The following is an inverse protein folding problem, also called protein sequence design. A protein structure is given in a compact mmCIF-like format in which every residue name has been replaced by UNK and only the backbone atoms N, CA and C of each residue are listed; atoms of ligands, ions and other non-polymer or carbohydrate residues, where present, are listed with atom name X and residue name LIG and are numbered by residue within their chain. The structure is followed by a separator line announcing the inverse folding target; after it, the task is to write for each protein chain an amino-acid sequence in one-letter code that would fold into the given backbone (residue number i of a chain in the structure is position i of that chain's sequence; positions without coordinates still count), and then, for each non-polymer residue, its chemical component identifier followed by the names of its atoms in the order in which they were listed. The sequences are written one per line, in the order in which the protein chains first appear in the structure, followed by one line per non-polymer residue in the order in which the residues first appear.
data_IF_824911576037
#
_entry.id   IF_824911576037
#
_cell.length_a   1.000
_cell.length_b   1.000
_cell.length_c   1.000
_cell.angle_alpha   90.00
_cell.angle_beta   90.00
_cell.angle_gamma   90.00
#
_symmetry.space_group_name_H-M   'P 1'
#
loop_
_entity.id
_entity.type
_entity.pdbx_description
1 polymer ?
#
# COMPACT_ATOMS: atom_id res chain seq x y z
N UNK A 1 -6.72 -13.60 -29.29
CA UNK A 1 -7.41 -12.09 -28.93
C UNK A 1 -6.63 -11.52 -27.95
N UNK A 2 -6.15 -10.03 -27.65
CA UNK A 2 -4.94 -9.70 -27.02
C UNK A 2 -5.63 -9.03 -25.69
N UNK A 3 -5.73 -9.55 -24.21
CA UNK A 3 -6.48 -8.96 -23.38
C UNK A 3 -5.26 -7.77 -23.25
N UNK A 4 -5.66 -6.40 -22.22
CA UNK A 4 -5.04 -5.46 -21.63
C UNK A 4 -5.55 -5.68 -20.32
N UNK A 5 -4.92 -5.77 -19.37
CA UNK A 5 -5.20 -5.63 -17.81
C UNK A 5 -5.33 -4.18 -16.93
N UNK A 6 -5.76 -3.99 -16.84
CA UNK A 6 -5.92 -2.32 -16.00
C UNK A 6 -5.70 -2.57 -14.21
N UNK A 7 -5.10 -2.13 -13.95
CA UNK A 7 -4.81 -1.93 -12.22
C UNK A 7 -4.83 -0.51 -11.70
N UNK A 8 -5.24 0.16 -11.01
CA UNK A 8 -5.29 1.07 -10.43
C UNK A 8 -4.42 1.21 -8.98
N UNK A 9 -3.50 1.77 -9.05
CA UNK A 9 -2.35 2.16 -8.36
C UNK A 9 -2.74 3.47 -7.26
N UNK A 10 -2.17 3.46 -6.57
CA UNK A 10 -1.97 5.16 -5.75
C UNK A 10 0.16 4.61 -5.73
N UNK A 11 0.43 6.02 -5.79
CA UNK A 11 1.41 6.62 -5.64
C UNK A 11 1.90 7.70 -5.00
N UNK A 12 2.73 7.39 -3.97
CA UNK A 12 2.60 8.44 -2.60
C UNK A 12 4.41 8.86 -2.80
N UNK A 13 4.88 10.27 -3.07
CA UNK A 13 5.37 10.89 -2.71
C UNK A 13 5.79 11.96 -1.40
N UNK A 14 6.36 11.06 -0.57
CA UNK A 14 6.22 11.30 0.77
C UNK A 14 6.68 12.95 0.84
N UNK A 15 6.86 13.50 0.14
CA UNK A 15 7.87 15.00 0.58
C UNK A 15 8.12 15.99 -0.96
N UNK A 16 7.08 16.41 -1.31
CA UNK A 16 6.94 16.85 -2.94
C UNK A 16 6.66 18.20 -2.93
N UNK A 17 5.11 18.48 -2.83
CA UNK A 17 4.63 19.67 -2.60
C UNK A 17 4.82 20.12 -1.06
N UNK A 18 4.80 19.26 -0.31
CA UNK A 18 4.09 19.81 1.26
C UNK A 18 5.02 19.31 2.32
N UNK A 19 4.79 19.72 3.70
CA UNK A 19 5.66 19.00 4.46
C UNK A 19 5.07 17.57 4.77
N UNK A 20 5.92 16.60 4.81
CA UNK A 20 5.92 15.11 5.18
C UNK A 20 4.30 14.60 6.25
N UNK A 21 4.34 15.42 6.96
CA UNK A 21 3.14 15.08 8.19
C UNK A 21 1.61 15.40 7.08
N UNK A 22 2.24 16.51 5.70
CA UNK A 22 0.53 16.63 5.14
C UNK A 22 0.43 15.55 3.87
N UNK A 23 1.55 15.31 3.28
CA UNK A 23 1.68 14.28 2.54
C UNK A 23 1.31 12.76 3.10
N UNK A 24 1.67 12.47 4.73
CA UNK A 24 1.49 11.28 5.50
C UNK A 24 -0.16 11.26 5.42
N UNK A 25 -1.08 12.82 5.97
CA UNK A 25 -2.12 12.46 6.06
C UNK A 25 -3.04 12.45 5.21
N UNK A 26 -2.55 13.04 3.92
CA UNK A 26 -3.42 12.67 2.67
C UNK A 26 -3.59 11.32 1.91
N UNK A 27 -2.41 11.15 1.90
CA UNK A 27 -1.77 9.52 2.07
C UNK A 27 -2.88 8.41 2.79
N UNK A 28 -3.20 8.46 3.59
CA UNK A 28 -4.16 7.82 4.55
C UNK A 28 -5.46 7.91 4.58
N UNK A 29 -5.56 9.14 3.86
CA UNK A 29 -6.83 9.18 3.31
C UNK A 29 -7.47 8.74 2.16
N UNK A 30 -6.56 8.78 1.23
CA UNK A 30 -6.71 8.36 0.23
C UNK A 30 -6.49 6.81 -0.21
N UNK A 31 -6.07 6.27 1.26
CA UNK A 31 -5.79 4.73 1.40
C UNK A 31 -7.48 4.29 1.50
N UNK A 32 -8.27 5.45 2.37
CA UNK A 32 -9.54 5.02 2.85
C UNK A 32 -10.11 5.52 1.65
N UNK A 33 -10.10 5.94 0.80
CA UNK A 33 -11.28 6.13 -0.15
C UNK A 33 -11.22 4.95 -1.07
N UNK A 34 -9.58 4.07 -1.47
CA UNK A 34 -9.59 2.95 -2.42
C UNK A 34 -10.13 1.82 -1.59
N UNK A 35 -10.00 1.86 0.08
CA UNK A 35 -11.00 0.52 0.53
C UNK A 35 -12.08 1.11 0.34
N UNK A 36 -12.81 2.23 0.40
CA UNK A 36 -14.68 2.51 0.95
C UNK A 36 -14.93 1.98 -0.93
N UNK A 37 -13.86 2.48 -1.88
CA UNK A 37 -14.71 2.54 -3.76
C UNK A 37 -14.62 0.14 -3.42
N UNK A 38 -13.49 -0.12 -3.37
CA UNK A 38 -13.29 -2.09 -2.74
C UNK A 38 -14.80 -1.94 -2.53
N UNK A 39 -15.25 -1.89 -1.33
CA UNK A 39 -16.55 -2.22 -0.24
C UNK A 39 -17.81 -1.63 -1.05
N UNK A 40 -17.78 -0.67 -1.86
CA UNK A 40 -19.22 -0.27 -2.78
C UNK A 40 -19.17 -0.77 -4.27
N UNK A 41 -18.54 -0.80 -4.55
CA UNK A 41 -18.07 -1.28 -6.36
C UNK A 41 -17.49 -3.16 -6.10
N UNK A 42 -18.01 -4.02 -6.57
CA UNK A 42 -17.29 -5.24 -6.20
C UNK A 42 -16.58 -5.74 -7.51
N UNK A 43 -16.40 -5.37 -8.56
CA UNK A 43 -15.49 -5.24 -9.64
C UNK A 43 -14.18 -4.56 -9.82
N UNK A 44 -14.19 -3.22 -8.74
CA UNK A 44 -12.94 -2.55 -8.13
C UNK A 44 -12.08 -3.04 -7.87
N UNK A 45 -10.79 -3.30 -8.39
CA UNK A 45 -9.73 -3.63 -7.50
C UNK A 45 -8.76 -2.78 -7.99
N UNK A 46 -7.51 -2.69 -6.73
CA UNK A 46 -6.33 -1.94 -6.89
C UNK A 46 -5.10 -2.42 -5.58
N UNK A 47 -3.99 -1.64 -6.08
CA UNK A 47 -2.93 -2.06 -5.53
C UNK A 47 -2.79 -0.95 -4.20
N UNK A 48 -2.27 -1.46 -3.23
CA UNK A 48 -1.87 -0.21 -1.99
C UNK A 48 -0.60 -0.56 -1.60
N UNK A 49 0.52 0.09 -2.48
CA UNK A 49 1.94 -0.66 -2.63
C UNK A 49 2.91 -0.10 -1.26
N UNK A 50 2.71 0.94 -0.79
CA UNK A 50 3.27 1.35 0.13
C UNK A 50 2.99 1.45 1.34
N UNK A 51 3.86 0.29 2.38
CA UNK A 51 3.15 0.11 3.92
C UNK A 51 3.41 1.51 4.89
N UNK A 52 4.42 2.80 4.63
CA UNK A 52 4.44 3.34 5.22
C UNK A 52 3.02 4.37 5.16
N UNK A 53 2.14 4.75 4.46
CA UNK A 53 0.60 4.99 4.01
C UNK A 53 -0.18 4.24 5.18
N UNK A 54 0.02 2.50 4.46
CA UNK A 54 -0.63 1.69 4.83
C UNK A 54 -1.00 1.45 6.24
N UNK A 55 0.28 1.41 6.79
CA UNK A 55 0.57 1.61 8.21
C UNK A 55 -0.62 2.52 9.05
N UNK A 56 -0.14 4.03 8.61
CA UNK A 56 -0.74 5.08 9.53
C UNK A 56 -2.52 5.06 8.85
N UNK A 57 -3.27 4.23 7.42
CA UNK A 57 -4.57 4.09 7.71
C UNK A 57 -4.66 2.52 8.85
N UNK A 58 -4.23 2.03 8.40
CA UNK A 58 -4.36 0.68 9.87
C UNK A 58 -4.12 1.06 10.75
N UNK A 59 -3.74 1.96 11.85
CA UNK A 59 -3.69 2.38 12.76
C UNK A 59 -5.15 3.25 13.27
N UNK A 60 -5.18 4.32 12.29
CA UNK A 60 -6.21 5.12 12.07
C UNK A 60 -7.64 4.57 12.17
N UNK A 61 -8.10 3.69 11.22
CA UNK A 61 -9.66 2.82 10.63
C UNK A 61 -9.28 1.48 11.40
N UNK A 62 -9.38 1.11 12.92
CA UNK A 62 -9.22 -0.27 13.35
C UNK A 62 -10.32 -1.37 13.40
N UNK A 63 -11.47 -0.43 13.01
CA UNK A 63 -12.97 -0.70 12.07
C UNK A 63 -13.05 -1.51 10.90
N UNK A 64 -12.35 -0.97 9.66
CA UNK A 64 -11.97 -1.30 8.99
C UNK A 64 -11.18 -1.89 8.08
N UNK A 65 -10.36 -2.94 9.39
CA UNK A 65 -9.04 -3.66 9.52
C UNK A 65 -9.78 -5.14 8.53
N UNK A 66 -10.91 -5.83 9.34
CA UNK A 66 -11.63 -6.99 9.11
C UNK A 66 -12.33 -7.21 7.32
N UNK A 67 -12.57 -6.21 7.07
CA UNK A 67 -13.07 -5.75 5.33
C UNK A 67 -11.47 -5.46 4.41
N UNK A 68 -10.84 -4.87 5.10
CA UNK A 68 -9.47 -5.30 4.02
C UNK A 68 -8.81 -6.44 4.51
N UNK A 69 -8.77 -7.00 5.55
CA UNK A 69 -8.31 -8.69 5.06
C UNK A 69 -9.05 -9.34 4.10
N UNK A 70 -10.16 -9.20 4.40
CA UNK A 70 -11.28 -9.74 3.11
C UNK A 70 -10.97 -9.77 2.11
N UNK A 71 -10.78 -8.39 1.66
CA UNK A 71 -10.43 -8.44 0.53
C UNK A 71 -8.81 -8.62 -0.27
N UNK A 72 -8.29 -8.54 0.76
CA UNK A 72 -6.42 -9.06 0.49
C UNK A 72 -7.13 -10.51 -0.22
N UNK A 73 -7.91 -11.48 0.69
CA UNK A 73 -8.55 -12.83 0.32
C UNK A 73 -8.96 -13.13 -0.91
N UNK A 74 -9.92 -11.97 -1.08
CA UNK A 74 -10.48 -12.36 -2.19
C UNK A 74 -9.54 -11.25 -3.83
N UNK A 75 -8.56 -11.09 -3.32
CA UNK A 75 -7.27 -10.65 -4.45
C UNK A 75 -8.18 -9.31 -5.13
N UNK A 76 -9.10 -8.75 -4.02
CA UNK A 76 -9.70 -7.12 -4.73
C UNK A 76 -8.28 -5.75 -4.25
N UNK A 77 -7.71 -6.14 -3.39
CA UNK A 77 -6.98 -5.24 -2.65
C UNK A 77 -5.30 -6.47 -2.97
N UNK A 78 -4.52 -5.50 -3.39
CA UNK A 78 -2.68 -6.31 -3.48
C UNK A 78 -2.30 -5.24 -2.94
N UNK A 79 -0.95 -5.62 -2.11
CA UNK A 79 0.08 -4.93 -0.93
C UNK A 79 1.39 -5.58 -1.76
N UNK A 80 2.40 -3.88 -2.17
CA UNK A 80 3.77 -4.66 -2.57
C UNK A 80 4.45 -4.90 -1.12
N UNK A 81 5.46 -5.53 -1.51
CA UNK A 81 6.83 -6.22 -0.69
C UNK A 81 7.77 -4.60 0.21
N UNK A 82 7.77 -3.55 0.02
CA UNK A 82 8.48 -2.58 0.39
C UNK A 82 7.43 -1.46 0.75
N UNK A 83 8.70 -1.31 2.17
CA UNK A 83 7.73 -0.29 3.15
C UNK A 83 7.53 1.17 2.58
N UNK A 84 8.09 1.67 1.62
CA UNK A 84 8.13 2.68 1.00
C UNK A 84 9.01 3.13 -0.58
N UNK A 85 8.08 3.49 -1.38
CA UNK A 85 8.74 3.84 -2.80
C UNK A 85 10.49 4.29 -2.97
N UNK A 86 11.63 4.23 -2.65
CA UNK A 86 12.71 5.01 -2.60
C UNK A 86 13.10 5.27 -3.87
N UNK A 87 13.77 6.46 -4.29
CA UNK A 87 14.37 6.47 -5.95
C UNK A 87 16.12 5.61 -5.42
N UNK A 88 15.59 4.58 -6.28
CA UNK A 88 16.57 3.75 -6.29
C UNK A 88 17.93 4.13 -6.53
N UNK A 89 18.03 5.39 -7.23
CA UNK A 89 19.27 5.69 -7.90
C UNK A 89 20.12 6.86 -6.83
N UNK A 90 19.48 7.23 -5.34
CA UNK A 90 19.97 8.20 -4.92
C UNK A 90 20.08 7.29 -3.59
N UNK A 91 19.68 6.18 -2.96
CA UNK A 91 19.88 5.06 -1.55
C UNK A 91 20.75 3.99 -2.07
N UNK A 92 21.16 4.23 -0.74
CA UNK A 92 22.45 2.28 -0.82
C UNK A 92 21.86 1.27 -0.99
N UNK A 93 22.39 0.22 -0.84
CA UNK A 93 21.93 -0.29 -0.98
C UNK A 93 21.56 -1.35 0.33
N UNK A 94 22.15 -1.37 0.76
CA UNK A 94 21.75 -1.65 2.64
C UNK A 94 20.21 -1.26 2.89
N UNK A 95 19.54 0.61 2.72
CA UNK A 95 18.65 0.82 2.88
C UNK A 95 17.82 0.59 1.92
N UNK A 96 18.05 -0.02 0.43
CA UNK A 96 17.32 -0.41 -0.27
C UNK A 96 16.31 -1.89 0.50
N UNK A 97 17.39 -2.51 0.78
CA UNK A 97 17.32 -4.05 1.37
C UNK A 97 16.49 -3.99 2.95
N UNK A 98 16.91 -2.85 3.61
CA UNK A 98 16.29 -2.68 5.32
C UNK A 98 14.64 -1.84 4.82
N UNK A 99 13.93 -1.47 3.59
CA UNK A 99 12.83 -0.95 2.64
C UNK A 99 12.39 -2.25 2.52
N UNK A 100 12.58 -3.37 2.27
CA UNK A 100 12.35 -4.53 1.72
C UNK A 100 12.03 -5.08 3.11
N UNK A 101 12.77 -5.71 3.77
CA UNK A 101 12.69 -6.15 4.81
C UNK A 101 11.88 -5.89 5.97
N UNK A 102 11.82 -4.26 6.30
CA UNK A 102 10.93 -3.89 7.12
C UNK A 102 9.09 -3.83 6.42
N UNK A 103 9.22 -3.90 5.39
CA UNK A 103 7.88 -3.74 4.61
C UNK A 103 7.55 -4.98 4.47
N UNK A 104 8.01 -6.35 4.36
CA UNK A 104 7.63 -7.99 4.42
C UNK A 104 7.48 -8.00 6.05
N UNK A 105 8.60 -7.72 6.84
CA UNK A 105 7.88 -7.83 8.11
C UNK A 105 6.15 -7.41 9.25
N UNK A 106 6.39 -6.09 8.55
CA UNK A 106 5.06 -5.30 8.84
C UNK A 106 3.88 -6.63 7.97
N UNK A 107 3.81 -6.77 6.80
CA UNK A 107 3.11 -7.78 6.08
C UNK A 107 2.60 -8.78 6.50
N UNK A 108 4.20 -9.61 7.14
CA UNK A 108 3.28 -10.91 8.08
C UNK A 108 2.68 -10.76 9.26
N UNK A 109 3.13 -9.32 10.58
CA UNK A 109 3.10 -9.29 11.19
C UNK A 109 1.54 -8.70 11.25
N UNK A 110 0.80 -8.25 10.37
CA UNK A 110 -0.23 -7.60 10.29
C UNK A 110 -1.02 -8.32 9.28
N UNK A 111 -0.73 -8.65 8.22
CA UNK A 111 -2.19 -9.21 7.09
C UNK A 111 -1.57 -10.26 7.34
N UNK A 112 -0.49 -11.12 7.61
CA UNK A 112 -0.35 -13.17 8.02
C UNK A 112 0.00 -13.13 6.50
N UNK A 113 0.35 -12.57 5.47
CA UNK A 113 1.41 -12.55 4.49
C UNK A 113 2.37 -11.76 4.07
N UNK A 114 3.20 -12.18 2.17
CA UNK A 114 4.03 -11.56 2.02
C UNK A 114 3.76 -11.07 1.01
N UNK A 115 3.85 -9.98 1.08
CA UNK A 115 3.74 -8.85 -0.49
C UNK A 115 4.76 -9.92 -2.23
N UNK A 116 4.25 -10.02 -2.89
CA UNK A 116 4.59 -10.79 -3.90
C UNK A 116 5.57 -9.48 -5.46
N UNK A 117 4.81 -8.36 -4.84
CA UNK A 117 4.94 -6.85 -6.26
C UNK A 117 6.00 -6.24 -5.35
N UNK A 118 7.02 -6.11 -6.47
CA UNK A 118 7.57 -4.88 -6.01
C UNK A 118 7.97 -3.90 -6.85
N UNK A 119 7.01 -2.72 -6.94
CA UNK A 119 7.40 -1.15 -8.25
C UNK A 119 8.22 -0.44 -7.55
#
# INVERSE_FOLDING_TARGET
MRRIHLCNHFHCDPIFTCPQSVHIAESVELARQFVDVVAEDSEFTCILSEIDYLQGWWNTYPESREDFLRFLRENRIETSGSYSEPNENSVGGEALLRNVVYGQWWLVDYLGGRGNVYM
#
